data_IF_590758944154
#
_entry.id   IF_590758944154
#
_cell.length_a   1.000
_cell.length_b   1.000
_cell.length_c   1.000
_cell.angle_alpha   90.00
_cell.angle_beta   90.00
_cell.angle_gamma   90.00
#
_symmetry.space_group_name_H-M   'P 1'
#
loop_
_entity.id
_entity.type
_entity.pdbx_description
1 polymer ?
#
# COMPACT_ATOMS: atom_id res chain seq x y z
N UNK A 1 21.04 -49.26 25.01
CA UNK A 1 19.92 -48.32 24.02
C UNK A 1 19.50 -49.24 22.71
N UNK A 2 19.07 -49.86 22.39
CA UNK A 2 18.81 -50.09 21.03
C UNK A 2 17.86 -49.48 20.42
N UNK A 3 18.40 -49.00 19.12
CA UNK A 3 18.09 -48.11 18.07
C UNK A 3 16.58 -48.93 17.46
N UNK A 4 15.26 -48.42 17.35
CA UNK A 4 14.64 -49.18 16.77
C UNK A 4 14.52 -48.34 15.17
N UNK A 5 15.24 -49.22 13.88
CA UNK A 5 14.92 -49.22 12.47
C UNK A 5 13.34 -48.96 12.11
N UNK A 6 12.89 -47.73 11.90
CA UNK A 6 11.96 -47.29 11.12
C UNK A 6 11.89 -48.13 9.69
N UNK A 7 11.04 -48.99 9.05
CA UNK A 7 10.52 -49.50 7.55
C UNK A 7 10.72 -48.62 7.20
N UNK A 8 11.07 -48.57 5.69
CA UNK A 8 10.88 -47.94 3.64
C UNK A 8 10.02 -48.88 3.31
N UNK A 9 8.75 -47.51 3.15
CA UNK A 9 7.61 -47.97 2.76
C UNK A 9 7.69 -47.89 1.49
N UNK A 10 7.54 -49.18 0.56
CA UNK A 10 7.70 -49.07 -1.18
C UNK A 10 6.22 -49.43 -1.97
N UNK A 11 5.86 -48.29 -3.14
CA UNK A 11 5.07 -48.74 -4.19
C UNK A 11 3.81 -48.73 -3.69
N UNK A 12 3.21 -48.52 -4.65
CA UNK A 12 3.10 -48.60 -6.23
C UNK A 12 3.08 -47.21 -6.70
N UNK A 13 3.76 -47.36 -8.22
CA UNK A 13 4.31 -46.35 -9.35
C UNK A 13 3.41 -45.95 -10.18
N UNK A 14 3.86 -45.25 -11.17
CA UNK A 14 3.14 -44.52 -11.87
C UNK A 14 2.00 -44.64 -12.94
N UNK A 15 0.42 -44.23 -13.18
CA UNK A 15 -0.33 -44.62 -14.17
C UNK A 15 -0.16 -43.78 -15.42
N UNK A 16 0.24 -44.03 -16.12
CA UNK A 16 -0.02 -43.88 -17.43
C UNK A 16 -1.63 -43.38 -18.09
N UNK A 17 -2.00 -43.07 -18.08
CA UNK A 17 -2.96 -42.72 -18.79
C UNK A 17 -3.04 -41.39 -20.20
N UNK A 18 -2.75 -41.45 -21.03
CA UNK A 18 -3.58 -40.25 -22.23
C UNK A 18 -5.10 -40.89 -22.94
N UNK A 19 -5.44 -39.53 -23.69
CA UNK A 19 -6.16 -39.09 -24.33
C UNK A 19 -8.25 -38.72 -23.99
N UNK A 20 -8.36 -37.68 -24.16
CA UNK A 20 -9.87 -37.23 -24.05
C UNK A 20 -9.87 -35.75 -24.38
N UNK A 21 -9.82 -35.12 -25.44
CA UNK A 21 -10.42 -33.73 -25.74
C UNK A 21 -11.98 -33.99 -25.17
N UNK A 22 -12.36 -32.58 -24.70
CA UNK A 22 -13.59 -32.28 -24.25
C UNK A 22 -13.18 -30.87 -23.95
N UNK A 23 -13.54 -30.32 -25.78
CA UNK A 23 -13.85 -28.56 -25.32
C UNK A 23 -14.76 -28.25 -24.95
N UNK A 24 -15.04 -26.97 -24.15
CA UNK A 24 -16.07 -26.24 -23.69
C UNK A 24 -16.16 -26.34 -22.09
N UNK A 25 -14.97 -24.80 -21.99
CA UNK A 25 -14.89 -23.81 -20.56
C UNK A 25 -14.51 -22.50 -21.13
N UNK A 26 -15.33 -21.58 -21.57
CA UNK A 26 -15.19 -20.51 -22.14
C UNK A 26 -14.86 -19.49 -20.82
N UNK A 27 -14.20 -19.29 -19.66
CA UNK A 27 -13.80 -18.53 -19.00
C UNK A 27 -14.72 -17.20 -19.19
N UNK A 28 -16.15 -17.18 -18.88
CA UNK A 28 -16.91 -16.13 -18.61
C UNK A 28 -16.00 -15.32 -17.06
N UNK A 29 -15.20 -15.38 -17.00
CA UNK A 29 -14.80 -14.34 -15.84
C UNK A 29 -13.46 -12.95 -15.90
N UNK A 30 -13.18 -13.62 -17.32
CA UNK A 30 -11.89 -11.86 -17.74
C UNK A 30 -12.49 -11.22 -18.65
N UNK A 31 -13.56 -10.90 -18.91
CA UNK A 31 -14.57 -10.19 -19.76
C UNK A 31 -15.52 -8.62 -18.62
N UNK A 32 -14.84 -8.34 -17.61
CA UNK A 32 -15.24 -7.83 -16.85
C UNK A 32 -14.60 -6.19 -16.35
N UNK A 33 -13.76 -5.92 -16.66
CA UNK A 33 -11.79 -5.46 -16.78
C UNK A 33 -12.05 -4.54 -18.48
N UNK A 34 -12.74 -4.65 -18.99
CA UNK A 34 -12.69 -3.58 -20.94
C UNK A 34 -13.94 -2.98 -20.74
N UNK A 35 -14.39 -2.35 -19.79
CA UNK A 35 -15.26 -1.55 -20.24
C UNK A 35 -15.17 -0.50 -19.25
N UNK A 36 -15.39 0.54 -20.19
CA UNK A 36 -15.11 1.73 -19.86
C UNK A 36 -13.58 2.79 -19.16
N UNK A 37 -12.56 2.69 -19.87
CA UNK A 37 -11.62 3.89 -20.00
C UNK A 37 -12.27 5.01 -20.82
N UNK A 38 -13.45 5.83 -20.26
CA UNK A 38 -13.30 7.19 -21.03
C UNK A 38 -12.71 8.23 -20.48
N UNK A 39 -11.33 7.88 -21.01
CA UNK A 39 -10.69 8.84 -19.99
C UNK A 39 -10.70 10.17 -20.43
N UNK A 40 -11.63 10.93 -21.00
CA UNK A 40 -11.85 11.84 -21.09
C UNK A 40 -13.02 12.42 -20.57
N UNK A 41 -13.91 11.86 -19.95
CA UNK A 41 -14.76 12.22 -18.98
C UNK A 41 -14.31 13.63 -17.84
N UNK A 42 -15.00 14.59 -18.57
CA UNK A 42 -14.29 16.28 -18.07
C UNK A 42 -14.33 16.42 -16.13
N UNK A 43 -15.63 15.52 -15.72
CA UNK A 43 -16.08 15.01 -14.74
C UNK A 43 -14.95 14.51 -13.39
N UNK A 44 -14.05 13.72 -14.19
CA UNK A 44 -12.84 12.83 -13.43
C UNK A 44 -11.74 13.90 -13.37
N UNK A 45 -11.40 13.76 -11.77
CA UNK A 45 -9.95 14.54 -11.34
C UNK A 45 -8.90 14.10 -11.83
N UNK A 46 -7.66 15.08 -12.49
CA UNK A 46 -6.77 15.14 -13.00
C UNK A 46 -5.88 15.23 -11.99
N UNK A 47 -6.24 14.03 -10.65
CA UNK A 47 -5.32 14.07 -9.68
C UNK A 47 -5.60 12.71 -8.53
N UNK A 48 -4.88 12.17 -7.98
CA UNK A 48 -4.59 11.30 -7.06
C UNK A 48 -4.38 12.24 -6.06
N UNK A 49 -4.74 11.43 -4.54
CA UNK A 49 -4.79 11.99 -3.30
C UNK A 49 -4.24 11.07 -2.58
N UNK A 50 -3.13 12.02 -1.65
CA UNK A 50 -1.96 11.46 -0.90
C UNK A 50 -2.78 11.79 0.38
N UNK A 51 -3.11 10.34 1.42
CA UNK A 51 -3.80 10.44 3.17
C UNK A 51 -2.89 10.29 3.70
N UNK A 52 -2.44 11.13 4.42
CA UNK A 52 -1.20 11.08 5.48
C UNK A 52 -2.03 11.00 7.07
N UNK A 53 -1.85 9.63 7.65
CA UNK A 53 -2.63 9.29 8.87
C UNK A 53 -1.57 10.53 9.87
N UNK A 54 -2.00 11.35 10.84
CA UNK A 54 -1.10 12.12 12.07
C UNK A 54 -1.74 11.34 13.18
N UNK A 55 -1.05 11.39 13.95
CA UNK A 55 -0.95 10.90 15.50
C UNK A 55 -0.40 12.21 16.10
N UNK A 56 -1.28 13.48 16.53
CA UNK A 56 -1.28 14.52 17.09
C UNK A 56 -1.00 14.27 18.97
N UNK A 57 0.04 15.27 19.52
CA UNK A 57 -0.09 14.98 20.52
C UNK A 57 -1.02 14.46 21.89
N UNK A 58 -2.50 15.41 21.39
CA UNK A 58 -3.39 14.96 22.41
C UNK A 58 -3.97 13.80 22.51
N UNK A 59 -3.68 12.87 21.12
CA UNK A 59 -3.71 11.40 20.35
C UNK A 59 -2.89 10.68 21.12
N UNK A 60 -1.75 11.30 21.39
CA UNK A 60 -0.70 10.32 21.46
C UNK A 60 -0.55 9.31 22.87
N UNK A 61 -1.04 9.23 23.78
CA UNK A 61 -1.60 8.25 25.06
C UNK A 61 -2.58 7.38 24.64
N UNK A 62 -3.66 7.69 23.86
CA UNK A 62 -3.94 6.59 23.20
C UNK A 62 -4.31 5.66 21.97
N UNK A 63 -3.25 6.16 21.33
CA UNK A 63 -2.59 5.88 19.73
C UNK A 63 -1.95 4.09 20.04
N UNK A 64 -2.51 3.80 19.27
CA UNK A 64 -1.88 2.67 18.80
C UNK A 64 -0.08 2.82 18.95
N UNK A 65 0.72 1.87 20.01
CA UNK A 65 2.25 1.85 20.15
C UNK A 65 3.08 1.73 18.77
N UNK A 66 2.22 0.81 17.93
CA UNK A 66 3.03 0.75 16.49
C UNK A 66 3.24 2.01 15.62
N UNK A 67 1.99 3.12 16.08
CA UNK A 67 1.65 4.32 14.79
C UNK A 67 2.93 5.47 15.72
N UNK A 68 3.08 5.21 16.91
CA UNK A 68 4.19 5.84 17.47
C UNK A 68 5.78 5.56 17.57
N UNK A 69 5.50 4.60 17.32
CA UNK A 69 6.88 3.65 16.83
C UNK A 69 7.40 4.04 15.03
N UNK A 70 6.54 4.21 14.37
CA UNK A 70 6.38 4.34 12.91
C UNK A 70 6.91 6.09 13.03
N UNK A 71 6.26 6.89 13.69
CA UNK A 71 6.77 7.96 14.11
C UNK A 71 8.46 8.45 14.38
N UNK A 72 8.82 7.88 15.44
CA UNK A 72 9.61 7.69 16.08
C UNK A 72 11.03 7.18 15.12
N UNK A 73 10.86 5.76 14.07
CA UNK A 73 11.99 6.02 13.29
C UNK A 73 11.96 6.72 12.08
N UNK A 74 10.55 7.30 11.64
CA UNK A 74 10.79 7.65 10.50
C UNK A 74 10.52 9.61 10.28
N UNK A 75 11.24 9.84 11.58
CA UNK A 75 11.23 11.60 11.68
C UNK A 75 12.91 11.37 11.78
N UNK A 76 13.35 12.09 10.96
CA UNK A 76 14.66 12.34 11.17
C UNK A 76 15.06 13.19 12.23
N UNK A 77 16.36 12.34 12.99
CA UNK A 77 16.85 12.68 14.34
C UNK A 77 17.00 14.33 14.06
N UNK A 78 17.49 15.38 12.71
CA UNK A 78 18.10 16.23 12.67
C UNK A 78 16.34 17.49 12.06
N UNK A 79 15.23 17.17 12.17
CA UNK A 79 14.59 17.93 11.59
C UNK A 79 13.31 17.59 12.93
N UNK A 80 13.21 17.49 14.04
CA UNK A 80 12.79 17.30 15.46
C UNK A 80 12.67 18.84 15.51
N UNK A 81 12.03 19.55 14.44
CA UNK A 81 12.28 21.22 14.79
C UNK A 81 11.10 21.57 15.40
N UNK A 82 10.85 21.99 16.74
CA UNK A 82 9.56 22.33 17.31
C UNK A 82 8.60 23.26 16.06
N UNK A 83 7.90 23.09 15.53
CA UNK A 83 6.74 23.44 14.79
C UNK A 83 6.33 23.28 13.38
N UNK A 84 7.48 22.17 12.60
CA UNK A 84 7.21 21.43 11.39
C UNK A 84 5.76 20.58 11.13
N UNK A 85 5.07 21.53 11.52
CA UNK A 85 3.65 20.91 10.85
C UNK A 85 3.09 20.65 9.51
N UNK A 86 2.73 19.12 9.60
CA UNK A 86 2.93 17.99 10.31
C UNK A 86 4.04 17.24 10.39
N UNK A 87 5.30 17.25 9.18
CA UNK A 87 6.25 16.44 9.57
C UNK A 87 7.14 15.85 11.03
N UNK A 88 7.15 14.48 10.97
CA UNK A 88 7.26 13.91 12.11
C UNK A 88 6.12 13.85 13.06
N UNK A 89 4.90 13.88 12.76
CA UNK A 89 3.12 13.46 13.07
C UNK A 89 3.20 12.67 12.19
N UNK A 90 3.37 11.99 11.40
CA UNK A 90 3.05 11.20 10.21
C UNK A 90 3.29 9.89 10.61
N UNK A 91 2.25 8.88 10.72
CA UNK A 91 2.64 7.32 10.82
C UNK A 91 2.64 6.60 9.97
N UNK A 92 1.55 6.93 8.85
CA UNK A 92 1.32 6.34 8.02
C UNK A 92 0.66 6.80 6.50
N UNK A 93 0.69 6.47 5.19
CA UNK A 93 0.55 7.18 3.96
C UNK A 93 -0.29 5.50 3.60
N UNK A 94 -1.66 6.28 2.87
CA UNK A 94 -2.66 5.74 1.82
C UNK A 94 -2.87 6.64 0.57
N UNK A 95 -2.99 5.91 -0.35
CA UNK A 95 -3.62 6.50 -1.70
C UNK A 95 -5.15 6.05 -2.30
N UNK A 96 -5.61 7.41 -2.96
CA UNK A 96 -6.68 7.75 -2.89
C UNK A 96 -7.12 7.93 -4.33
N UNK A 97 -7.51 7.07 -5.17
CA UNK A 97 -7.63 7.27 -6.84
C UNK A 97 -9.65 6.91 -6.76
N UNK A 98 -9.64 8.20 -7.59
CA UNK A 98 -11.05 8.11 -7.71
C UNK A 98 -11.29 7.39 -9.40
N UNK A 99 -12.37 5.97 -8.74
CA UNK A 99 -12.14 4.80 -9.73
C UNK A 99 -13.06 5.52 -10.74
N UNK A 100 -14.84 5.92 -10.54
CA UNK A 100 -15.43 6.70 -11.30
C UNK A 100 -16.01 8.00 -10.76
N UNK A 101 -17.01 8.36 -11.17
CA UNK A 101 -17.43 9.47 -10.92
C UNK A 101 -18.20 8.97 -9.70
N UNK A 102 -17.73 10.06 -8.85
CA UNK A 102 -17.91 10.01 -7.03
C UNK A 102 -17.81 8.80 -6.34
N UNK A 103 -16.66 7.58 -7.14
CA UNK A 103 -16.40 6.36 -6.28
C UNK A 103 -14.84 6.35 -6.28
N UNK A 104 -14.24 6.86 -4.93
CA UNK A 104 -13.39 6.96 -4.53
C UNK A 104 -12.77 5.61 -3.88
N UNK A 105 -11.74 5.24 -4.25
CA UNK A 105 -10.90 3.88 -3.74
C UNK A 105 -9.53 4.08 -2.91
N UNK A 106 -9.65 3.76 -1.59
CA UNK A 106 -8.16 3.87 -0.78
C UNK A 106 -7.21 2.83 -0.65
N UNK A 107 -5.97 2.53 -1.00
CA UNK A 107 -5.02 1.57 -0.88
C UNK A 107 -4.17 2.09 0.01
N UNK A 108 -4.03 0.51 0.80
CA UNK A 108 -3.41 0.83 2.13
C UNK A 108 -2.63 -0.49 2.68
N UNK A 109 -1.56 -0.37 3.17
CA UNK A 109 -1.19 -2.09 3.86
C UNK A 109 -0.81 -1.17 5.68
N UNK A 110 -1.45 -2.17 6.38
CA UNK A 110 -1.17 -1.74 7.64
C UNK A 110 -0.09 -2.73 8.13
N UNK A 111 1.11 -2.70 9.24
CA UNK A 111 1.80 -3.57 9.89
C UNK A 111 1.35 -4.35 10.14
N UNK A 112 0.28 -3.94 11.16
CA UNK A 112 -0.30 -5.72 11.99
C UNK A 112 -1.82 -5.10 11.83
N UNK A 113 -2.57 -6.32 11.79
CA UNK A 113 -4.00 -6.52 11.54
C UNK A 113 -4.35 -7.16 12.61
N UNK A 114 -5.34 -6.83 13.89
CA UNK A 114 -6.11 -7.56 14.70
C UNK A 114 -7.13 -8.55 13.99
N UNK A 115 -7.06 -9.90 14.14
CA UNK A 115 -8.08 -10.39 13.51
C UNK A 115 -8.47 -10.98 15.41
N UNK A 116 -10.09 -10.70 15.62
CA UNK A 116 -10.35 -11.67 16.20
C UNK A 116 -11.05 -13.03 15.95
N UNK A 117 -10.38 -13.76 16.99
CA UNK A 117 -10.34 -15.42 16.67
C UNK A 117 -11.92 -15.41 16.98
N UNK A 118 -12.88 -16.09 16.37
CA UNK A 118 -14.51 -16.36 16.46
C UNK A 118 -14.44 -17.47 17.57
N UNK A 119 -13.76 -18.16 17.87
CA UNK A 119 -13.70 -19.24 19.30
C UNK A 119 -13.43 -19.35 20.44
N UNK A 120 -12.38 -17.71 20.41
CA UNK A 120 -12.02 -17.75 21.93
C UNK A 120 -12.29 -16.15 21.95
N UNK A 121 -12.33 -15.77 21.07
CA UNK A 121 -12.13 -14.19 21.39
C UNK A 121 -11.25 -12.93 21.18
N UNK A 122 -10.57 -13.61 20.98
CA UNK A 122 -9.20 -13.28 21.56
C UNK A 122 -8.82 -12.43 20.29
N UNK A 123 -7.65 -11.06 20.16
CA UNK A 123 -7.18 -10.74 19.09
C UNK A 123 -6.14 -11.08 18.91
N UNK A 124 -5.77 -11.78 17.27
CA UNK A 124 -4.58 -11.81 17.27
C UNK A 124 -3.95 -11.13 16.35
N UNK A 125 -2.66 -10.63 16.12
CA UNK A 125 -2.44 -10.07 15.53
C UNK A 125 -1.54 -10.29 14.29
N UNK A 126 -1.72 -10.19 13.18
CA UNK A 126 -1.48 -10.86 12.25
C UNK A 126 -0.59 -9.67 11.28
N UNK A 127 0.92 -9.80 10.40
CA UNK A 127 0.87 -8.91 9.69
C UNK A 127 0.28 -8.70 8.72
N UNK A 128 -0.21 -7.36 8.41
CA UNK A 128 -0.96 -7.13 7.18
C UNK A 128 -0.60 -7.37 5.73
N UNK A 129 -1.73 -6.98 4.94
CA UNK A 129 -1.65 -7.05 3.38
C UNK A 129 -2.04 -5.91 2.74
N UNK A 130 -1.38 -5.49 1.32
CA UNK A 130 -2.42 -4.77 0.72
C UNK A 130 -3.65 -4.99 0.53
N UNK A 131 -4.04 -3.91 0.75
CA UNK A 131 -6.09 -3.98 0.66
C UNK A 131 -6.85 -2.70 0.35
N UNK A 132 -7.54 -2.71 0.28
CA UNK A 132 -8.51 -1.50 -0.18
C UNK A 132 -9.56 -0.95 -0.12
N UNK A 133 -10.02 0.07 0.24
CA UNK A 133 -11.15 0.54 1.97
C UNK A 133 -11.95 1.83 0.63
N UNK A 134 -13.23 1.68 0.95
CA UNK A 134 -13.81 2.95 0.91
C UNK A 134 -13.78 3.86 1.56
N UNK A 135 -13.04 5.39 1.53
CA UNK A 135 -13.12 6.51 2.46
C UNK A 135 -13.86 6.85 2.93
N UNK A 136 -14.77 6.99 4.43
CA UNK A 136 -15.39 7.29 5.19
C UNK A 136 -15.06 8.84 6.01
N UNK A 137 -15.58 9.32 6.06
CA UNK A 137 -15.52 11.00 6.89
C UNK A 137 -15.45 10.55 8.46
N UNK A 138 -15.57 9.62 8.66
CA UNK A 138 -15.18 9.27 10.07
C UNK A 138 -13.86 8.85 10.65
N UNK A 139 -13.26 7.91 9.21
CA UNK A 139 -11.74 7.73 9.14
C UNK A 139 -11.01 9.17 8.88
N UNK A 140 -11.09 9.35 8.08
CA UNK A 140 -10.80 10.92 7.27
C UNK A 140 -10.78 12.16 8.32
N UNK A 141 -11.35 12.08 9.53
CA UNK A 141 -10.81 13.19 9.98
C UNK A 141 -9.27 13.38 10.52
N UNK A 142 -8.36 12.36 11.04
CA UNK A 142 -7.22 12.25 11.44
C UNK A 142 -6.32 12.70 10.03
N UNK A 143 -6.44 12.76 8.97
CA UNK A 143 -5.59 12.52 7.90
C UNK A 143 -5.32 14.18 7.45
N UNK A 144 -3.82 14.34 6.69
CA UNK A 144 -4.00 15.52 6.13
C UNK A 144 -3.98 14.63 4.69
N UNK A 145 -4.09 15.81 3.55
CA UNK A 145 -4.65 15.32 2.19
C UNK A 145 -3.30 16.64 1.72
N UNK A 146 -2.77 15.90 0.37
CA UNK A 146 -1.90 16.47 -0.46
C UNK A 146 -2.49 16.00 -1.80
N UNK A 147 -3.53 16.52 -2.83
CA UNK A 147 -3.61 16.32 -4.49
C UNK A 147 -2.45 16.25 -5.10
N UNK A 148 -2.14 15.07 -5.87
CA UNK A 148 -1.45 14.96 -6.99
C UNK A 148 -1.65 14.92 -8.23
N UNK A 149 -1.24 16.14 -9.35
CA UNK A 149 -1.90 16.28 -10.25
C UNK A 149 -1.03 15.01 -11.41
N UNK A 150 -2.11 14.31 -11.52
CA UNK A 150 -1.76 13.00 -12.83
C UNK A 150 -2.66 12.92 -13.25
N UNK A 151 -2.43 12.70 -14.94
CA UNK A 151 -3.08 12.34 -15.89
C UNK A 151 -4.11 11.03 -15.64
N UNK A 152 -5.33 11.03 -15.99
CA UNK A 152 -6.16 9.62 -16.12
C UNK A 152 -5.86 8.20 -16.40
N UNK A 153 -5.48 8.71 -17.59
CA UNK A 153 -4.81 7.67 -18.04
C UNK A 153 -3.27 6.91 -17.19
N UNK A 154 -3.14 7.86 -16.46
CA UNK A 154 -1.72 7.10 -15.50
C UNK A 154 -2.52 7.13 -14.25
N UNK A 155 -3.18 7.27 -13.69
CA UNK A 155 -3.79 6.75 -12.38
C UNK A 155 -4.65 5.15 -12.91
N UNK A 156 -5.20 5.48 -13.84
CA UNK A 156 -5.87 3.75 -14.28
C UNK A 156 -4.61 3.17 -14.34
N UNK A 157 -3.45 3.18 -14.53
CA UNK A 157 -2.45 2.50 -14.63
C UNK A 157 -2.07 2.11 -13.11
N UNK A 158 -2.07 3.18 -12.41
CA UNK A 158 -1.76 2.84 -10.74
C UNK A 158 -2.86 1.94 -10.09
N UNK A 159 -4.11 2.30 -10.52
CA UNK A 159 -5.06 1.40 -9.74
C UNK A 159 -5.00 -0.14 -10.71
N UNK A 160 -4.19 -0.40 -11.61
CA UNK A 160 -4.58 -1.64 -11.92
C UNK A 160 -3.08 -2.41 -11.20
N UNK A 161 -2.09 -1.94 -10.83
CA UNK A 161 -1.03 -1.69 -10.29
C UNK A 161 -1.20 -2.22 -8.91
N UNK A 162 -1.98 -1.17 -8.13
CA UNK A 162 -2.54 -1.58 -7.11
C UNK A 162 -3.23 -2.75 -6.68
N UNK A 163 -4.27 -3.02 -7.62
CA UNK A 163 -4.97 -4.05 -7.77
C UNK A 163 -4.89 -5.55 -7.63
N UNK A 164 -3.58 -5.52 -8.45
CA UNK A 164 -2.68 -6.68 -8.59
C UNK A 164 -1.78 -7.23 -7.70
N UNK A 165 -1.20 -6.09 -6.65
CA UNK A 165 -0.79 -5.96 -5.57
C UNK A 165 -1.93 -6.32 -4.33
N UNK A 166 -3.37 -6.61 -4.66
CA UNK A 166 -3.77 -7.10 -3.86
C UNK A 166 -3.32 -8.36 -2.65
N UNK A 167 -3.45 -8.30 -1.54
CA UNK A 167 -3.30 -9.24 -0.24
C UNK A 167 -1.76 -9.72 -0.35
N UNK A 168 -0.89 -8.64 -1.17
CA UNK A 168 0.14 -8.53 -1.13
C UNK A 168 1.23 -8.50 0.47
N UNK A 169 1.88 -8.86 1.05
CA UNK A 169 2.20 -9.50 2.99
C UNK A 169 3.14 -7.64 2.60
N UNK A 170 3.28 -7.29 4.08
CA UNK A 170 3.95 -6.96 4.69
C UNK A 170 5.65 -6.55 4.84
N UNK A 171 6.36 -5.96 4.31
CA UNK A 171 7.76 -5.30 4.28
C UNK A 171 8.46 -5.60 5.77
N UNK A 172 8.07 -6.17 6.69
CA UNK A 172 8.73 -6.13 8.21
C UNK A 172 10.18 -5.71 8.17
N UNK A 173 10.75 -6.54 7.43
CA UNK A 173 12.22 -6.39 7.80
C UNK A 173 12.92 -5.05 6.65
N UNK A 174 12.02 -4.67 5.95
CA UNK A 174 12.48 -3.33 5.09
C UNK A 174 11.65 -1.78 6.46
N UNK A 175 11.23 -2.50 7.03
CA UNK A 175 10.35 -1.67 7.74
C UNK A 175 11.26 -1.21 8.81
N UNK A 176 12.20 -2.19 9.76
CA UNK A 176 12.62 -2.43 11.16
C UNK A 176 14.23 -1.77 10.42
N UNK A 177 14.78 -2.34 9.39
CA UNK A 177 16.35 -2.41 8.81
C UNK A 177 16.30 -1.19 8.49
N UNK A 178 15.41 -0.24 7.72
CA UNK A 178 15.74 0.48 6.29
C UNK A 178 16.04 1.88 7.39
N UNK A 179 15.37 1.83 8.66
CA UNK A 179 15.94 3.02 9.24
C UNK A 179 16.83 2.96 10.61
N UNK A 180 17.24 1.99 10.70
CA UNK A 180 18.29 1.58 12.07
C UNK A 180 19.89 1.15 11.13
N UNK A 181 19.89 0.63 9.84
CA UNK A 181 20.83 0.65 9.41
C UNK A 181 21.43 1.30 7.93
N UNK A 182 22.53 1.25 7.58
CA UNK A 182 22.85 1.20 6.26
C UNK A 182 22.77 0.39 4.91
N UNK A 183 22.11 -0.40 5.56
CA UNK A 183 22.36 -1.35 4.68
C UNK A 183 19.90 -1.23 4.31
N UNK A 184 20.12 -1.19 2.99
CA UNK A 184 18.52 -0.93 2.78
C UNK A 184 18.05 -2.19 1.80
N UNK A 185 16.97 -2.79 2.54
CA UNK A 185 15.94 -3.53 1.89
C UNK A 185 14.75 -3.37 1.30
N UNK A 186 14.29 -3.98 0.16
CA UNK A 186 12.62 -3.41 0.16
C UNK A 186 13.01 -3.36 -1.90
N UNK A 187 11.45 -2.49 -1.70
CA UNK A 187 11.83 -2.41 -3.56
C UNK A 187 12.37 -1.70 -4.16
N UNK A 188 13.73 -1.91 -4.85
CA UNK A 188 14.09 -0.30 -6.02
C UNK A 188 13.41 0.91 -6.60
N UNK A 189 12.73 0.11 -7.57
CA UNK A 189 11.85 0.69 -8.46
C UNK A 189 10.98 0.24 -8.95
N UNK A 190 9.47 1.44 -8.73
CA UNK A 190 7.97 0.62 -9.03
C UNK A 190 7.74 0.60 -10.43
N UNK A 191 8.45 1.51 -11.10
CA UNK A 191 8.65 1.02 -12.73
C UNK A 191 8.75 -0.14 -13.46
N UNK A 192 10.48 -1.03 -12.67
CA UNK A 192 10.58 -2.36 -12.65
C UNK A 192 9.92 -3.14 -12.26
N UNK A 193 9.14 -3.15 -11.24
CA UNK A 193 8.26 -4.06 -10.63
C UNK A 193 7.29 -4.86 -11.85
N UNK A 194 7.69 -6.10 -11.81
CA UNK A 194 6.62 -6.76 -12.69
C UNK A 194 5.62 -6.85 -11.71
N UNK A 195 4.21 -6.36 -12.32
CA UNK A 195 3.17 -5.97 -11.37
C UNK A 195 2.19 -7.70 -11.68
N UNK A 196 2.22 -8.51 -12.15
CA UNK A 196 2.03 -9.74 -11.91
C UNK A 196 2.08 -10.61 -10.79
N UNK A 197 3.57 -10.06 -10.24
CA UNK A 197 4.23 -10.98 -9.12
C UNK A 197 3.43 -10.38 -7.63
N UNK A 198 3.06 -10.81 -6.52
CA UNK A 198 2.83 -10.09 -5.57
C UNK A 198 4.39 -9.81 -4.84
N UNK A 199 4.70 -8.40 -4.57
CA UNK A 199 6.01 -8.28 -3.78
C UNK A 199 5.85 -7.73 -1.77
N UNK A 200 6.66 -7.72 -1.38
CA UNK A 200 6.07 -7.39 -0.03
C UNK A 200 6.95 -5.83 -0.11
N UNK A 201 5.64 -4.84 0.62
CA UNK A 201 5.67 -3.40 0.62
C UNK A 201 5.59 -3.08 2.47
N UNK A 202 6.48 -2.22 2.84
CA UNK A 202 6.15 -1.13 3.78
C UNK A 202 4.88 -0.23 2.92
N UNK A 203 4.00 0.15 3.83
CA UNK A 203 3.15 1.53 3.12
C UNK A 203 3.59 2.31 2.13
N UNK A 204 4.80 3.47 2.76
CA UNK A 204 5.46 4.49 1.71
C UNK A 204 5.93 3.64 0.45
N UNK A 205 6.50 2.14 0.61
CA UNK A 205 7.00 1.61 -0.40
C UNK A 205 5.71 1.63 -1.75
N UNK A 206 4.87 0.48 -1.59
CA UNK A 206 3.44 0.66 -2.07
C UNK A 206 3.28 2.32 -2.43
N UNK A 207 2.83 3.00 -1.93
CA UNK A 207 2.72 4.56 -2.23
C UNK A 207 3.84 5.00 -3.38
N UNK A 208 4.65 4.74 -3.42
CA UNK A 208 6.01 5.60 -3.93
C UNK A 208 5.81 4.54 -5.22
N UNK A 209 5.95 3.44 -4.90
CA UNK A 209 6.07 2.76 -6.56
C UNK A 209 4.63 2.51 -7.46
N UNK A 210 3.49 3.25 -6.64
CA UNK A 210 2.60 3.44 -7.31
C UNK A 210 2.72 4.35 -7.93
N UNK A 211 2.90 5.71 -7.55
CA UNK A 211 3.47 6.71 -8.36
C UNK A 211 4.63 6.44 -9.12
N UNK A 212 5.67 6.23 -9.09
CA UNK A 212 6.62 5.59 -9.89
C UNK A 212 6.10 5.20 -11.55
N UNK A 213 5.35 4.03 -11.14
CA UNK A 213 4.22 3.88 -11.96
C UNK A 213 3.33 4.62 -12.82
N UNK A 214 2.71 5.56 -12.29
CA UNK A 214 1.73 6.46 -12.56
C UNK A 214 2.95 7.85 -13.37
N UNK A 215 4.00 7.25 -13.37
CA UNK A 215 5.00 8.38 -13.66
C UNK A 215 4.96 9.77 -13.69
N UNK A 216 4.73 9.95 -12.01
CA UNK A 216 5.15 11.31 -11.13
C UNK A 216 6.74 11.41 -11.98
N UNK A 217 7.13 12.64 -12.34
CA UNK A 217 8.14 13.57 -12.76
C UNK A 217 8.83 13.64 -11.28
N UNK A 218 10.10 13.30 -10.65
CA UNK A 218 10.91 13.58 -10.08
C UNK A 218 11.37 12.30 -9.34
N UNK A 219 10.10 11.20 -9.26
CA UNK A 219 9.80 9.90 -8.50
C UNK A 219 10.96 8.86 -8.93
N UNK A 220 11.51 9.11 -10.01
CA UNK A 220 12.32 7.94 -10.94
C UNK A 220 13.78 7.77 -10.31
N UNK A 221 14.11 9.01 -9.78
CA UNK A 221 16.09 8.98 -8.92
C UNK A 221 15.84 7.96 -7.75
N UNK A 222 14.72 8.38 -7.04
CA UNK A 222 14.53 7.71 -5.63
C UNK A 222 13.94 6.62 -5.14
N UNK A 223 14.75 5.43 -5.02
CA UNK A 223 14.38 3.98 -4.77
C UNK A 223 13.62 3.60 -3.89
N UNK A 224 12.38 3.48 -3.66
CA UNK A 224 11.22 3.05 -2.98
C UNK A 224 11.40 2.53 -1.74
N UNK A 225 12.73 1.56 -1.19
CA UNK A 225 12.87 0.96 -0.27
C UNK A 225 13.35 2.43 1.08
N UNK A 226 13.81 3.29 0.11
CA UNK A 226 14.29 4.47 0.71
C UNK A 226 12.86 5.55 1.30
N UNK A 227 12.12 5.21 1.09
CA UNK A 227 10.54 6.46 1.47
C UNK A 227 9.89 5.83 2.48
N UNK A 228 9.57 6.96 3.37
CA UNK A 228 8.82 6.79 4.54
C UNK A 228 7.57 7.95 4.24
N UNK A 229 6.44 7.78 5.08
CA UNK A 229 5.78 8.42 5.20
C UNK A 229 5.81 10.06 4.73
N UNK A 230 6.68 10.44 5.93
CA UNK A 230 7.54 11.82 6.17
C UNK A 230 8.68 11.91 4.87
N UNK A 231 8.84 11.43 4.60
CA UNK A 231 9.69 11.83 2.89
C UNK A 231 8.88 11.44 2.35
N UNK A 232 8.03 11.17 2.27
CA UNK A 232 6.80 10.91 0.97
C UNK A 232 5.76 12.69 0.53
N UNK A 233 5.92 13.03 2.69
CA UNK A 233 4.96 14.40 2.20
C UNK A 233 6.07 15.38 2.24
N UNK A 234 7.49 15.44 2.60
CA UNK A 234 8.49 16.73 2.28
C UNK A 234 8.99 16.31 1.15
N UNK A 235 8.80 15.27 -0.01
CA UNK A 235 8.70 15.41 -1.92
C UNK A 235 7.43 16.00 -2.43
N UNK A 236 6.56 16.12 -1.24
CA UNK A 236 5.14 16.44 -2.00
C UNK A 236 4.83 18.24 -1.74
N UNK A 237 5.55 18.67 -0.40
CA UNK A 237 5.89 20.16 -0.30
C UNK A 237 6.63 20.88 -1.44
N UNK A 238 7.55 19.53 -1.89
CA UNK A 238 8.64 20.32 -2.87
C UNK A 238 8.08 20.61 -4.51
N UNK A 239 7.39 19.86 -4.69
CA UNK A 239 6.63 19.57 -5.95
C UNK A 239 5.81 20.38 -6.27
N UNK A 240 6.00 20.77 -7.38
CA UNK A 240 4.78 21.55 -8.21
C UNK A 240 3.56 21.20 -8.45
N UNK A 241 3.42 19.64 -8.61
CA UNK A 241 2.87 19.32 -9.02
C UNK A 241 1.43 18.70 -7.83
N UNK A 242 1.82 19.36 -6.72
CA UNK A 242 1.39 19.37 -5.41
C UNK A 242 0.74 20.32 -4.76
N UNK A 243 -0.47 20.05 -4.40
CA UNK A 243 -1.27 21.06 -3.82
C UNK A 243 -1.78 20.60 -2.48
N UNK A 244 -2.12 21.29 -0.99
CA UNK A 244 -2.75 21.19 -0.01
C UNK A 244 -3.95 20.80 0.09
N UNK A 245 -5.10 20.11 -0.04
CA UNK A 245 -6.15 20.17 -0.54
C UNK A 245 -6.84 19.92 0.85
N UNK A 246 -7.95 20.50 1.26
CA UNK A 246 -9.19 20.34 2.17
C UNK A 246 -9.61 18.89 2.15
N UNK A 247 -10.15 18.40 3.07
CA UNK A 247 -10.54 17.52 3.28
C UNK A 247 -11.94 16.91 2.37
N UNK A 248 -11.33 16.22 0.66
CA UNK A 248 -12.44 15.98 0.05
C UNK A 248 -13.96 15.19 0.39
N UNK A 249 -13.71 14.89 1.94
CA UNK A 249 -14.94 13.88 2.43
C UNK A 249 -16.04 14.75 3.28
N UNK A 250 -15.52 15.69 3.96
CA UNK A 250 -16.01 16.68 4.58
C UNK A 250 -17.29 17.10 3.93
N UNK A 251 -18.46 16.95 4.85
CA UNK A 251 -19.76 17.46 4.32
C UNK A 251 -20.04 18.62 4.66
N UNK A 252 -20.15 19.32 3.27
CA UNK A 252 -20.57 20.91 3.58
C UNK A 252 -21.84 20.96 4.10
#
# INVERSE_FOLDING_TARGET
MSYHKLRKWTGPGPNKGKAGASQNTVTAKSARFDLMLDNDSPELGHHVILAFKLVDDEDMADEHYLNRWAIYLTTPKNKQIPGVYPSGRICHVELIIQVQREEYRMYSINMLQGIRDPDTGKVKYEYGTVHELTPSTDRMHKYHYVTVRIPRAKQMIMHKFLMSQMGAPFNFWGYGLNYTTACKFGQTYGKKIDPSKKHRYTCAELIWAALQIGELEDTDEVTCRRMSPNAIYEFTRASPFCSSAPNPFART
#
